data_IF_872609044159
#
_entry.id   IF_872609044159
#
_cell.length_a   1.000
_cell.length_b   1.000
_cell.length_c   1.000
_cell.angle_alpha   90.00
_cell.angle_beta   90.00
_cell.angle_gamma   90.00
#
_symmetry.space_group_name_H-M   'P 1'
#
loop_
_entity.id
_entity.type
_entity.pdbx_description
1 polymer ?
#
# COMPACT_ATOMS: atom_id res chain seq x y z
N UNK A 1 28.57 31.54 -36.86
CA UNK A 1 27.50 31.44 -36.33
C UNK A 1 26.73 29.84 -36.00
N UNK A 2 26.70 29.82 -34.80
CA UNK A 2 25.82 28.44 -34.86
C UNK A 2 24.59 29.14 -33.99
N UNK A 3 23.60 28.56 -34.72
CA UNK A 3 21.82 28.98 -34.16
C UNK A 3 21.85 28.03 -33.23
N UNK A 4 21.19 28.20 -31.49
CA UNK A 4 20.89 27.48 -30.85
C UNK A 4 19.50 26.78 -30.93
N UNK A 5 19.72 25.36 -30.92
CA UNK A 5 18.51 24.49 -31.22
C UNK A 5 17.39 25.25 -30.43
N UNK A 6 16.10 25.08 -30.09
CA UNK A 6 15.00 24.95 -28.71
C UNK A 6 15.24 23.62 -27.86
N UNK A 7 15.94 23.74 -26.79
CA UNK A 7 15.44 22.17 -26.17
C UNK A 7 14.30 22.48 -26.10
N UNK A 8 13.37 21.08 -26.26
CA UNK A 8 12.14 21.02 -26.23
C UNK A 8 12.31 20.53 -24.73
N UNK A 9 11.36 20.74 -23.94
CA UNK A 9 11.37 20.41 -22.64
C UNK A 9 10.96 18.86 -22.64
N UNK A 10 12.19 18.00 -21.98
CA UNK A 10 11.66 16.54 -21.89
C UNK A 10 10.70 16.06 -21.45
N UNK A 11 9.98 15.22 -21.44
CA UNK A 11 8.32 14.68 -21.28
C UNK A 11 8.34 14.11 -19.92
N UNK A 12 9.73 13.85 -19.08
CA UNK A 12 9.80 13.64 -17.37
C UNK A 12 9.33 14.70 -16.77
N UNK A 13 9.57 15.62 -16.81
CA UNK A 13 8.94 17.15 -15.95
C UNK A 13 7.28 17.26 -15.48
N UNK A 14 6.37 17.08 -17.00
CA UNK A 14 4.99 16.43 -16.47
C UNK A 14 4.89 15.14 -15.69
N UNK A 15 5.42 14.16 -15.90
CA UNK A 15 5.31 13.17 -15.17
C UNK A 15 5.98 12.69 -13.67
N UNK A 16 6.59 13.61 -13.67
CA UNK A 16 6.66 13.82 -12.13
C UNK A 16 5.81 14.65 -11.25
N UNK A 17 5.34 15.87 -12.38
CA UNK A 17 3.89 16.47 -11.36
C UNK A 17 2.75 15.55 -11.34
N UNK A 18 2.44 14.74 -12.33
CA UNK A 18 1.35 13.74 -12.11
C UNK A 18 1.77 12.66 -10.56
N UNK A 19 3.14 11.58 -10.76
CA UNK A 19 3.75 11.38 -9.72
C UNK A 19 3.79 12.04 -8.35
N UNK A 20 4.15 12.76 -7.77
CA UNK A 20 3.96 13.74 -7.10
C UNK A 20 2.31 14.03 -7.09
N UNK A 21 1.61 14.48 -7.70
CA UNK A 21 0.00 14.40 -7.36
C UNK A 21 -0.67 13.22 -6.63
N UNK A 22 0.04 12.44 -7.89
CA UNK A 22 -0.86 10.88 -7.06
C UNK A 22 -0.26 10.25 -5.74
N UNK A 23 1.29 10.62 -5.59
CA UNK A 23 1.80 10.18 -4.34
C UNK A 23 0.98 11.22 -3.23
N UNK A 24 0.75 12.49 -3.49
CA UNK A 24 0.46 13.18 -2.42
C UNK A 24 -1.51 12.73 -2.04
N UNK A 25 -2.26 12.05 -3.39
CA UNK A 25 -3.07 11.61 -2.85
C UNK A 25 -3.00 10.27 -2.27
N UNK A 26 -2.68 9.37 -2.46
CA UNK A 26 -1.66 8.50 -1.49
C UNK A 26 -1.83 8.34 -0.14
N UNK A 27 -1.05 9.48 0.15
CA UNK A 27 -0.42 9.74 1.53
C UNK A 27 -1.46 10.26 2.36
N UNK A 28 -2.11 11.36 1.61
CA UNK A 28 -3.08 11.69 2.37
C UNK A 28 -4.38 10.32 3.26
N UNK A 29 -4.69 9.38 2.05
CA UNK A 29 -5.74 8.59 2.74
C UNK A 29 -4.72 7.61 3.32
N UNK A 30 -3.30 7.12 3.06
CA UNK A 30 -2.35 6.36 4.19
C UNK A 30 -2.44 6.67 5.64
N UNK A 31 -2.64 8.19 5.64
CA UNK A 31 -2.42 8.93 7.17
C UNK A 31 -3.65 9.55 7.58
N UNK A 32 -4.98 9.14 7.21
CA UNK A 32 -6.37 9.90 7.40
C UNK A 32 -6.58 9.32 8.62
N UNK A 33 -6.23 8.03 9.23
CA UNK A 33 -6.81 7.23 10.60
C UNK A 33 -5.84 8.30 11.40
N UNK A 34 -4.74 8.55 11.33
CA UNK A 34 -3.35 8.35 12.28
C UNK A 34 -3.37 9.88 12.38
N UNK A 35 -3.02 10.43 11.41
CA UNK A 35 -2.42 11.77 11.38
C UNK A 35 -1.34 12.02 11.11
N UNK A 36 -0.42 10.84 11.37
CA UNK A 36 0.91 10.43 11.35
C UNK A 36 1.26 9.21 10.07
N UNK A 37 2.80 9.68 9.79
CA UNK A 37 3.21 8.81 8.84
C UNK A 37 4.45 7.67 9.90
N UNK A 38 3.76 6.66 10.28
CA UNK A 38 4.13 5.68 11.23
C UNK A 38 4.31 4.21 9.79
N UNK A 39 5.35 2.98 10.65
CA UNK A 39 4.91 1.75 10.00
C UNK A 39 3.71 1.52 9.23
N UNK A 40 2.77 1.40 10.08
CA UNK A 40 1.07 1.31 9.33
C UNK A 40 0.61 1.80 8.34
N UNK A 41 0.67 3.67 8.21
CA UNK A 41 0.56 4.50 7.29
C UNK A 41 1.70 3.97 5.84
N UNK A 42 2.93 3.71 6.20
CA UNK A 42 4.02 3.15 5.44
C UNK A 42 3.14 2.29 4.74
N UNK A 43 2.77 0.98 5.64
CA UNK A 43 2.27 -0.34 4.65
C UNK A 43 1.06 -0.20 4.03
N UNK A 44 0.41 0.95 4.13
CA UNK A 44 -1.18 1.34 4.11
C UNK A 44 -0.66 2.08 2.42
N UNK A 45 0.28 3.15 2.18
CA UNK A 45 0.98 3.78 1.15
C UNK A 45 1.16 2.59 0.35
N UNK A 46 2.33 1.53 0.58
CA UNK A 46 2.66 1.08 -0.53
C UNK A 46 1.58 0.34 -0.47
N UNK A 47 0.67 -0.50 -0.12
CA UNK A 47 -0.43 -1.05 -0.51
C UNK A 47 -1.46 -0.53 -1.91
N UNK A 48 -1.64 0.66 -1.21
CA UNK A 48 -2.39 1.26 -2.35
C UNK A 48 -1.38 1.60 -3.46
N UNK A 49 -0.16 2.20 -3.31
CA UNK A 49 0.50 2.25 -4.56
C UNK A 49 0.65 0.95 -5.57
N UNK A 50 1.00 -0.01 -4.99
CA UNK A 50 0.65 -1.32 -5.43
C UNK A 50 -0.20 -1.43 -6.29
N UNK A 51 -1.77 -1.35 -5.89
CA UNK A 51 -2.90 -1.89 -6.43
C UNK A 51 -2.82 -0.87 -7.38
N UNK A 52 -2.58 0.57 -7.67
CA UNK A 52 -2.73 1.31 -8.49
C UNK A 52 -1.74 1.45 -9.55
N UNK A 53 -0.34 0.79 -9.54
CA UNK A 53 0.49 1.43 -10.47
C UNK A 53 1.11 -0.04 -10.63
N UNK A 54 1.19 -0.75 -10.01
CA UNK A 54 1.67 -2.08 -10.05
C UNK A 54 3.72 -2.27 -9.09
N UNK A 55 3.75 -3.29 -9.05
CA UNK A 55 4.85 -3.53 -8.28
C UNK A 55 6.03 -2.25 -8.87
N UNK A 56 6.36 -2.80 -9.91
CA UNK A 56 7.94 -2.06 -10.51
C UNK A 56 7.16 -0.51 -10.40
N UNK A 57 6.56 0.59 -10.82
CA UNK A 57 6.06 1.57 -10.78
C UNK A 57 6.27 1.88 -9.17
N UNK A 58 5.13 1.41 -8.50
CA UNK A 58 5.13 1.76 -6.78
C UNK A 58 6.51 1.45 -6.29
N UNK A 59 7.37 1.36 -6.42
CA UNK A 59 8.99 1.43 -5.53
C UNK A 59 9.14 2.70 -6.14
N UNK A 60 9.40 2.97 -7.61
CA UNK A 60 9.94 4.56 -7.94
C UNK A 60 8.98 5.38 -7.18
N UNK A 61 7.58 5.30 -7.55
CA UNK A 61 6.36 6.78 -6.69
C UNK A 61 6.78 6.45 -5.13
N UNK A 62 6.61 5.52 -4.56
CA UNK A 62 6.86 5.79 -3.15
C UNK A 62 7.93 6.34 -2.64
N UNK A 63 9.01 5.50 -3.14
CA UNK A 63 10.67 5.98 -2.94
C UNK A 63 10.74 7.42 -3.30
N UNK A 64 10.57 8.14 -4.04
CA UNK A 64 10.94 9.56 -5.18
C UNK A 64 9.89 10.27 -3.92
N UNK A 65 8.67 9.88 -3.74
CA UNK A 65 7.95 10.35 -2.44
C UNK A 65 7.94 10.88 -1.25
N UNK A 66 8.40 9.75 -0.40
CA UNK A 66 8.54 9.58 1.01
C UNK A 66 10.49 10.36 0.58
N UNK A 67 11.20 10.35 0.19
CA UNK A 67 12.94 10.75 -0.01
C UNK A 67 12.20 12.67 -0.28
N UNK A 68 11.46 12.92 -1.13
CA UNK A 68 10.84 14.11 -1.16
C UNK A 68 10.33 14.79 -0.09
N UNK A 69 9.56 14.13 0.65
CA UNK A 69 8.87 14.27 2.16
C UNK A 69 9.28 14.58 2.86
N UNK A 70 10.72 13.70 3.25
CA UNK A 70 11.74 13.60 4.50
C UNK A 70 12.62 14.83 4.25
N UNK A 71 13.21 15.09 2.82
CA UNK A 71 13.41 16.29 2.70
C UNK A 71 12.39 17.68 3.06
N UNK A 72 11.31 17.80 2.41
CA UNK A 72 11.09 19.16 2.79
C UNK A 72 10.67 19.21 3.87
N UNK A 73 10.47 18.22 5.41
CA UNK A 73 10.43 17.87 6.89
C UNK A 73 11.32 18.29 7.07
N UNK A 74 12.77 18.69 6.71
CA UNK A 74 14.30 19.19 7.00
C UNK A 74 14.77 17.62 7.97
N UNK A 75 14.13 16.56 7.70
CA UNK A 75 14.67 15.50 7.78
C UNK A 75 14.64 14.45 7.36
N UNK A 76 16.31 14.57 5.60
CA UNK A 76 16.85 13.69 5.09
C UNK A 76 17.08 12.53 5.34
N UNK A 77 17.99 12.34 6.32
CA UNK A 77 17.77 10.95 7.40
C UNK A 77 16.79 10.09 7.35
N UNK A 78 15.91 10.30 7.73
CA UNK A 78 14.96 9.34 7.83
C UNK A 78 14.23 8.49 6.89
N UNK A 79 14.93 8.82 5.32
CA UNK A 79 14.42 8.00 3.87
C UNK A 79 15.66 7.15 4.06
N UNK A 80 15.47 5.86 3.88
CA UNK A 80 16.64 4.67 3.71
C UNK A 80 15.85 3.98 2.49
N UNK A 81 16.61 4.39 1.07
CA UNK A 81 16.01 3.26 -0.05
C UNK A 81 15.80 2.06 -0.24
N UNK A 82 17.02 1.65 0.92
CA UNK A 82 16.87 -0.24 0.67
C UNK A 82 15.29 -0.52 1.29
N UNK A 83 15.20 -0.08 2.94
CA UNK A 83 14.22 -0.32 3.43
C UNK A 83 13.10 -0.43 2.84
N UNK A 84 13.15 1.12 2.26
CA UNK A 84 11.71 1.81 2.01
C UNK A 84 11.21 0.65 0.52
N UNK A 85 12.45 0.21 -0.59
CA UNK A 85 12.05 -0.83 -1.12
C UNK A 85 11.98 -2.05 -0.94
N UNK A 86 12.41 -2.73 -0.07
CA UNK A 86 12.20 -3.77 0.57
C UNK A 86 10.63 -3.53 1.15
N UNK A 87 10.04 -3.06 1.73
CA UNK A 87 8.43 -3.26 1.97
C UNK A 87 7.91 -3.00 1.22
N UNK A 88 8.56 -2.25 0.23
CA UNK A 88 6.87 -2.17 -1.33
C UNK A 88 6.70 -3.58 -2.40
N UNK A 89 8.16 -4.07 -2.14
CA UNK A 89 8.48 -5.81 -3.09
C UNK A 89 7.32 -6.55 -1.86
N UNK A 90 7.51 -6.71 -0.38
CA UNK A 90 7.18 -7.67 0.45
C UNK A 90 5.52 -7.41 0.47
N UNK A 91 5.00 -6.18 0.84
CA UNK A 91 3.76 -6.08 0.87
C UNK A 91 3.18 -6.33 -0.81
N UNK A 92 3.69 -6.00 -1.75
CA UNK A 92 3.60 -6.50 -3.54
C UNK A 92 3.22 -8.45 -3.44
N UNK A 93 4.56 -8.68 -2.77
CA UNK A 93 4.51 -10.30 -2.95
C UNK A 93 3.06 -10.87 -2.31
N UNK A 94 2.59 -10.10 -0.53
CA UNK A 94 0.77 -10.40 -0.43
C UNK A 94 -0.10 -9.66 -1.02
N UNK A 95 -0.03 -8.83 -1.40
CA UNK A 95 -0.74 -8.35 -2.91
C UNK A 95 -0.96 -8.88 -4.01
N UNK A 96 -0.05 -9.95 -4.16
CA UNK A 96 -0.11 -10.82 -5.65
C UNK A 96 -0.90 -11.85 -5.33
N UNK A 97 -0.80 -12.14 -3.98
CA UNK A 97 -1.31 -14.00 -3.90
C UNK A 97 -2.84 -14.28 -3.92
N UNK A 98 -3.80 -14.66 -4.57
CA UNK A 98 -5.08 -14.90 -4.83
C UNK A 98 -5.99 -15.04 -3.94
N UNK A 99 -5.32 -15.06 -2.89
CA UNK A 99 -6.52 -15.24 -1.60
C UNK A 99 -7.16 -13.65 -1.24
N UNK A 100 -6.70 -12.62 -2.03
CA UNK A 100 -7.56 -11.52 -1.85
C UNK A 100 -8.58 -11.32 -3.37
N UNK A 101 -9.25 -12.25 -3.84
CA UNK A 101 -10.11 -12.44 -4.58
C UNK A 101 -11.03 -13.47 -4.64
N UNK A 102 -12.08 -13.64 -3.58
CA UNK A 102 -13.14 -14.36 -3.91
C UNK A 102 -14.28 -13.63 -2.93
N UNK A 103 -14.80 -12.51 -3.54
CA UNK A 103 -16.69 -12.81 -3.47
C UNK A 103 -16.94 -12.35 -4.86
N UNK A 104 -16.94 -12.89 -5.98
CA UNK A 104 -17.65 -13.10 -7.22
C UNK A 104 -19.18 -13.86 -6.56
N UNK A 105 -19.88 -13.24 -5.89
CA UNK A 105 -21.74 -13.56 -5.95
C UNK A 105 -22.28 -13.09 -7.38
N UNK A 106 -22.14 -14.57 -8.17
CA UNK A 106 -23.05 -14.21 -9.07
C UNK A 106 -24.42 -14.17 -8.82
N UNK A 107 -25.14 -12.92 -9.59
CA UNK A 107 -26.63 -12.66 -8.82
C UNK A 107 -27.12 -11.04 -9.87
N UNK A 108 -27.22 -11.44 -10.97
CA UNK A 108 -27.82 -10.66 -11.64
C UNK A 108 -29.09 -11.59 -12.27
N UNK A 109 -29.91 -11.40 -11.97
CA UNK A 109 -31.82 -11.01 -12.90
C UNK A 109 -32.83 -11.73 -12.10
N UNK A 110 -33.50 -10.30 -12.28
CA UNK A 110 -34.97 -9.98 -12.20
C UNK A 110 -35.19 -8.77 -11.80
N UNK A 111 -35.35 -7.76 -12.49
CA UNK A 111 -37.30 -6.99 -12.95
C UNK A 111 -37.57 -7.01 -12.03
N UNK A 112 -38.21 -5.45 -11.87
CA UNK A 112 -39.00 -4.44 -11.69
C UNK A 112 -39.41 -3.59 -11.43
N UNK A 113 -39.26 -2.55 -12.37
CA UNK A 113 -40.90 -1.37 -12.63
C UNK A 113 -40.36 -0.24 -12.07
N UNK A 114 -40.45 0.83 -12.86
CA UNK A 114 -39.88 1.90 -12.82
C UNK A 114 -41.75 2.75 -12.36
N UNK A 115 -41.55 3.35 -10.94
CA UNK A 115 -42.06 4.99 -11.68
C UNK A 115 -42.48 5.85 -10.24
N UNK A 116 -42.57 6.95 -9.95
CA UNK A 116 -42.61 8.17 -10.55
C UNK A 116 -41.80 9.43 -9.52
N UNK A 117 -41.11 10.28 -9.73
CA UNK A 117 -41.06 11.50 -8.53
C UNK A 117 -42.40 12.16 -8.79
N UNK A 118 -42.39 12.92 -7.66
CA UNK A 118 -43.45 14.24 -7.10
C UNK A 118 -42.79 14.89 -6.09
N UNK A 119 -43.38 16.42 -5.87
CA UNK A 119 -42.41 16.96 -5.32
C UNK A 119 -42.43 17.94 -4.15
N UNK A 120 -41.45 18.36 -3.13
CA UNK A 120 -40.95 20.20 -3.07
C UNK A 120 -40.84 20.04 -1.24
N UNK A 121 -39.77 20.43 -0.99
CA UNK A 121 -39.59 21.73 0.16
C UNK A 121 -39.63 20.91 1.75
N UNK A 122 -37.88 21.24 1.73
CA UNK A 122 -37.60 21.90 3.09
C UNK A 122 -37.27 21.49 4.58
N UNK A 123 -36.30 21.42 5.38
CA UNK A 123 -35.95 21.26 6.61
C UNK A 123 -35.40 19.72 6.87
N UNK A 124 -33.89 20.29 6.60
CA UNK A 124 -33.12 20.85 7.74
C UNK A 124 -33.07 20.81 8.67
N UNK A 125 -32.26 20.24 9.70
CA UNK A 125 -31.97 20.11 11.14
C UNK A 125 -32.88 19.58 12.11
N UNK A 126 -32.99 18.71 13.42
CA UNK A 126 -32.72 18.21 14.40
C UNK A 126 -31.96 17.37 14.96
N UNK A 127 -31.47 18.08 16.05
CA UNK A 127 -30.60 17.53 16.57
C UNK A 127 -30.75 16.15 18.06
N UNK A 128 -29.90 15.43 18.68
CA UNK A 128 -29.50 14.89 19.24
C UNK A 128 -30.90 14.62 20.83
N UNK A 129 -31.15 13.27 21.21
CA UNK A 129 -31.05 12.98 22.67
C UNK A 129 -31.34 11.43 22.88
N UNK A 130 -30.62 11.00 23.75
CA UNK A 130 -31.01 9.76 24.81
C UNK A 130 -31.17 8.55 24.15
N UNK A 131 -30.01 7.59 25.07
CA UNK A 131 -30.09 6.16 25.66
C UNK A 131 -30.43 4.63 24.76
N UNK A 132 -29.59 4.52 25.15
CA UNK A 132 -29.73 2.42 25.58
C UNK A 132 -30.61 1.54 25.01
N UNK A 133 -29.78 0.43 24.86
CA UNK A 133 -30.19 -0.89 24.21
C UNK A 133 -30.63 -1.47 23.39
N UNK A 134 -29.74 -2.01 22.37
CA UNK A 134 -30.14 -2.96 21.27
C UNK A 134 -28.64 -3.89 20.94
N UNK A 135 -29.16 -4.92 21.76
CA UNK A 135 -28.26 -6.44 21.33
C UNK A 135 -28.08 -6.00 19.69
N UNK A 136 -26.78 -6.15 19.17
CA UNK A 136 -26.35 -6.95 17.96
C UNK A 136 -26.91 -6.71 16.78
N UNK A 137 -27.48 -5.75 16.18
CA UNK A 137 -27.66 -5.79 14.68
C UNK A 137 -26.01 -6.38 14.05
N UNK A 138 -25.75 -7.24 13.57
CA UNK A 138 -24.72 -7.41 12.57
C UNK A 138 -24.25 -6.19 11.70
N UNK A 139 -23.55 -5.43 11.53
CA UNK A 139 -22.96 -4.46 11.31
C UNK A 139 -22.75 -5.15 9.99
N UNK A 140 -23.36 -4.84 8.39
CA UNK A 140 -22.23 -5.39 7.07
C UNK A 140 -21.63 -4.24 7.28
N UNK A 141 -20.32 -5.27 7.25
CA UNK A 141 -18.74 -4.84 7.61
C UNK A 141 -18.71 -3.19 6.63
N UNK A 142 -18.47 -2.68 6.70
CA UNK A 142 -17.94 -1.33 5.78
C UNK A 142 -17.12 -2.06 4.81
N UNK A 143 -17.50 -1.93 3.28
CA UNK A 143 -16.62 -2.52 2.53
C UNK A 143 -14.91 -1.97 2.45
N UNK A 144 -14.66 -0.93 2.86
CA UNK A 144 -13.66 -0.46 3.42
C UNK A 144 -13.04 -1.39 4.87
N UNK A 145 -13.93 -1.96 5.30
CA UNK A 145 -12.98 -3.34 6.25
C UNK A 145 -12.93 -4.16 5.84
N UNK A 146 -13.32 -4.51 3.98
CA UNK A 146 -12.42 -5.61 3.06
C UNK A 146 -11.09 -4.87 2.31
N UNK A 147 -11.03 -3.62 2.56
CA UNK A 147 -9.63 -3.00 2.41
C UNK A 147 -8.27 -2.82 2.93
N UNK A 148 -7.50 -1.71 3.01
CA UNK A 148 -6.57 -2.47 4.03
C UNK A 148 -6.44 -3.26 5.50
N UNK A 149 -7.20 -3.10 5.93
CA UNK A 149 -7.39 -3.36 7.25
C UNK A 149 -7.42 -5.30 7.55
N UNK A 150 -8.05 -5.82 6.39
CA UNK A 150 -8.45 -6.92 6.04
C UNK A 150 -7.09 -7.94 5.12
N UNK A 151 -6.24 -7.08 4.67
CA UNK A 151 -4.91 -7.26 4.08
C UNK A 151 -4.12 -7.44 5.40
N UNK A 152 -3.90 -6.37 6.20
CA UNK A 152 -3.08 -6.92 7.85
C UNK A 152 -3.03 -7.30 8.68
N UNK A 153 -5.15 -8.17 8.59
CA UNK A 153 -5.02 -9.19 9.59
C UNK A 153 -5.10 -10.32 9.14
N UNK A 154 -4.68 -10.63 7.73
CA UNK A 154 -4.09 -11.76 6.69
C UNK A 154 -2.72 -11.81 7.13
N UNK A 155 -2.02 -10.62 6.94
CA UNK A 155 -0.48 -10.62 7.01
C UNK A 155 0.12 -9.98 7.90
N UNK A 156 -0.45 -10.35 9.65
CA UNK A 156 0.21 -9.97 10.27
C UNK A 156 1.34 -9.35 10.92
N UNK A 157 2.36 -10.30 9.72
CA UNK A 157 3.96 -10.32 9.99
C UNK A 157 4.12 -8.71 9.25
N UNK A 158 3.64 -8.29 8.55
CA UNK A 158 4.04 -6.81 7.89
C UNK A 158 4.14 -5.60 9.03
N UNK A 159 3.35 -6.08 10.10
CA UNK A 159 3.20 -5.31 11.19
C UNK A 159 4.38 -4.82 12.13
N UNK A 160 5.38 -6.29 11.79
CA UNK A 160 6.74 -6.48 12.28
C UNK A 160 7.59 -5.40 12.02
N UNK A 161 7.97 -4.69 12.09
CA UNK A 161 9.12 -3.77 11.54
C UNK A 161 10.46 -4.25 11.60
N UNK A 162 10.64 -6.02 12.39
CA UNK A 162 11.83 -6.33 12.47
C UNK A 162 11.67 -7.84 11.14
N UNK A 163 10.44 -7.92 10.33
CA UNK A 163 10.79 -9.15 9.84
C UNK A 163 11.94 -8.70 8.39
N UNK A 164 12.38 -7.58 8.34
CA UNK A 164 13.68 -7.76 6.81
C UNK A 164 14.90 -7.97 7.90
N UNK A 165 14.81 -8.30 9.34
CA UNK A 165 15.58 -8.74 10.08
C UNK A 165 16.09 -10.54 9.63
N UNK A 166 15.03 -11.06 9.31
CA UNK A 166 14.60 -12.56 8.58
C UNK A 166 15.86 -12.78 6.61
N UNK A 167 15.79 -11.45 6.32
CA UNK A 167 16.21 -11.20 4.48
C UNK A 167 17.81 -10.72 5.23
N UNK A 168 18.05 -9.93 6.22
CA UNK A 168 19.19 -8.84 5.90
C UNK A 168 19.59 -8.98 7.59
N UNK A 169 20.70 -8.78 7.47
CA UNK A 169 22.11 -8.59 8.71
C UNK A 169 21.76 -6.94 9.04
N UNK A 170 21.82 -6.78 10.21
CA UNK A 170 21.77 -5.23 10.66
C UNK A 170 22.82 -4.33 10.72
N UNK A 171 24.05 -5.43 10.09
CA UNK A 171 24.95 -4.70 9.22
C UNK A 171 24.99 -4.14 7.71
N UNK A 172 24.59 -4.43 7.17
CA UNK A 172 23.97 -4.65 6.05
C UNK A 172 23.20 -3.34 5.91
N UNK A 173 21.59 -3.53 6.94
CA UNK A 173 20.83 -1.97 6.45
C UNK A 173 21.45 -0.68 7.25
N UNK A 174 22.59 -1.12 8.34
CA UNK A 174 22.87 0.19 8.61
C UNK A 174 24.62 0.57 8.01
N UNK A 175 24.64 0.01 6.66
CA UNK A 175 25.80 0.34 5.86
C UNK A 175 24.97 1.71 5.06
N UNK A 176 26.05 2.95 4.65
CA UNK A 176 25.84 4.13 4.23
C UNK A 176 24.74 3.61 2.91
N UNK A 177 25.79 2.82 2.03
CA UNK A 177 24.91 2.39 0.68
C UNK A 177 23.70 2.11 0.66
N UNK A 178 22.86 1.15 1.84
CA UNK A 178 21.82 0.81 1.57
C UNK A 178 20.76 2.16 2.00
N UNK A 179 21.20 3.02 2.37
CA UNK A 179 20.62 4.03 2.93
C UNK A 179 20.24 5.22 1.79
N UNK A 180 21.21 4.85 0.76
CA UNK A 180 21.09 6.05 -0.52
C UNK A 180 20.87 4.94 -1.70
N UNK A 181 21.06 3.55 -2.08
CA UNK A 181 20.87 2.66 -2.85
C UNK A 181 19.90 1.06 -2.39
N UNK A 182 19.76 0.60 -3.78
CA UNK A 182 19.31 -0.35 -3.06
C UNK A 182 20.49 -1.77 -2.98
N UNK A 183 20.37 -2.49 -1.99
CA UNK A 183 21.89 -3.56 -1.33
C UNK A 183 20.18 -4.90 -1.14
N UNK A 184 21.06 -6.00 -2.30
CA UNK A 184 20.36 -7.44 -2.31
C UNK A 184 20.52 -7.83 -0.54
N UNK A 185 19.38 -8.77 -0.12
CA UNK A 185 19.25 -9.95 0.79
C UNK A 185 20.57 -10.06 1.43
N UNK A 186 21.25 -10.55 2.47
CA UNK A 186 22.67 -11.14 2.49
C UNK A 186 22.19 -12.61 3.46
N UNK A 187 20.91 -12.73 4.25
CA UNK A 187 20.60 -13.60 5.06
C UNK A 187 19.91 -15.03 4.08
N UNK A 188 18.78 -14.35 3.50
CA UNK A 188 17.85 -15.04 2.60
C UNK A 188 17.04 -14.28 1.59
N UNK A 189 17.00 -14.78 0.64
CA UNK A 189 16.45 -14.23 -0.63
C UNK A 189 14.94 -13.69 0.06
N UNK A 190 14.09 -12.96 -1.02
CA UNK A 190 12.96 -13.02 -0.62
C UNK A 190 11.96 -14.01 -1.71
N UNK A 191 10.64 -14.43 -0.58
CA UNK A 191 9.74 -15.77 -1.59
C UNK A 191 10.05 -15.73 -2.71
N UNK A 192 9.73 -14.70 -3.23
CA UNK A 192 9.55 -14.82 -4.83
C UNK A 192 11.18 -15.10 -5.67
N UNK A 193 11.86 -14.82 -4.76
CA UNK A 193 13.32 -14.97 -5.43
C UNK A 193 13.92 -16.78 -5.36
N UNK A 194 12.82 -17.20 -4.73
CA UNK A 194 13.64 -18.43 -4.27
C UNK A 194 11.83 -19.40 -4.05
N UNK A 195 11.09 -19.48 -5.07
CA UNK A 195 10.30 -20.53 -5.43
C UNK A 195 10.08 -21.95 -5.34
N UNK A 196 11.38 -22.34 -4.99
CA UNK A 196 11.80 -23.50 -4.93
C UNK A 196 11.94 -24.13 -3.37
N UNK A 197 11.71 -23.43 -2.44
CA UNK A 197 11.66 -23.20 -0.88
C UNK A 197 10.37 -23.12 0.00
N UNK A 198 9.20 -22.78 -0.89
CA UNK A 198 7.57 -22.80 -0.90
C UNK A 198 6.97 -24.30 -1.07
N UNK A 199 7.78 -24.85 -2.01
CA UNK A 199 6.84 -26.39 -1.94
C UNK A 199 7.15 -27.55 -1.26
N UNK A 200 8.33 -27.39 -0.35
CA UNK A 200 9.21 -28.02 0.13
C UNK A 200 8.79 -28.29 1.70
N UNK A 201 7.50 -27.09 2.10
CA UNK A 201 7.27 -27.45 3.22
C UNK A 201 6.02 -29.02 4.06
N UNK A 202 6.35 -29.47 2.87
CA UNK A 202 5.18 -30.82 2.96
C UNK A 202 6.40 -32.02 2.49
N UNK A 203 7.05 -32.68 2.70
CA UNK A 203 7.41 -33.89 2.82
C UNK A 203 7.85 -34.76 4.04
N UNK A 204 7.05 -35.24 4.97
CA UNK A 204 8.18 -35.52 6.21
C UNK A 204 8.57 -36.76 5.84
N UNK A 205 9.21 -37.16 6.37
CA UNK A 205 10.47 -37.83 6.26
C UNK A 205 10.11 -39.78 6.01
N UNK A 206 10.00 -39.54 4.39
CA UNK A 206 9.69 -41.09 3.86
C UNK A 206 10.79 -42.07 4.28
N UNK A 207 10.83 -42.53 6.24
CA UNK A 207 11.47 -44.03 6.92
C UNK A 207 11.51 -44.71 5.52
N UNK A 208 12.18 -45.60 5.68
CA UNK A 208 12.84 -47.03 5.74
C UNK A 208 13.21 -47.36 3.97
#
# INVERSE_FOLDING_TARGET
MTTPHPETPEPAALSDGLSDGLFNELMAEATADGGRFDHRAHLHLTWLAVRRVGMPAAVDLVSAGIRRTARYAGAPQKYHATVSRAWVELVAHHAAHPADSVVHVAGHCADQVAQPAGPCADQAAQAADHAAGRVGARAAGDPAASGFAAFVERHPELLDKRLLGRFYRSATLAAPQARTGWVEPDLAPFPWQDPGRERTGDAGPATA
#
